data_IF_927061981355
#
_entry.id   IF_927061981355
#
_cell.length_a   1.000
_cell.length_b   1.000
_cell.length_c   1.000
_cell.angle_alpha   90.00
_cell.angle_beta   90.00
_cell.angle_gamma   90.00
#
_symmetry.space_group_name_H-M   'P 1'
#
loop_
_entity.id
_entity.type
_entity.pdbx_description
1 polymer ?
#
# COMPACT_ATOMS: atom_id res chain seq x y z
N UNK A 1 3.58 89.50 25.03
CA UNK A 1 4.11 88.53 24.04
C UNK A 1 4.22 87.22 25.18
N UNK A 2 3.68 87.57 25.74
CA UNK A 2 4.21 86.11 26.68
C UNK A 2 3.16 85.35 26.49
N UNK A 3 1.42 85.59 26.57
CA UNK A 3 0.71 84.67 26.49
C UNK A 3 0.45 83.85 25.22
N UNK A 4 0.96 83.95 24.20
CA UNK A 4 0.93 83.34 22.97
C UNK A 4 1.99 82.06 22.91
N UNK A 5 3.32 81.89 23.72
CA UNK A 5 4.14 81.31 23.68
C UNK A 5 3.81 80.13 24.61
N UNK A 6 2.83 80.34 25.80
CA UNK A 6 2.63 79.43 26.85
C UNK A 6 1.28 78.73 25.93
N UNK A 7 0.35 79.47 25.43
CA UNK A 7 -0.41 78.44 24.84
C UNK A 7 -0.65 77.18 23.88
N UNK A 8 0.93 77.70 23.31
CA UNK A 8 1.42 77.07 21.79
C UNK A 8 1.75 75.84 22.96
N UNK A 9 2.27 76.16 23.76
CA UNK A 9 3.57 75.07 24.62
C UNK A 9 2.17 74.43 25.73
N UNK A 10 1.06 74.98 25.39
CA UNK A 10 0.01 73.81 26.32
C UNK A 10 -0.70 72.92 25.30
N UNK A 11 -0.73 73.56 23.81
CA UNK A 11 -1.44 72.77 22.95
C UNK A 11 -0.73 71.63 22.08
N UNK A 12 1.07 72.10 22.16
CA UNK A 12 1.81 70.70 21.80
C UNK A 12 1.46 69.97 22.89
N UNK A 13 1.50 70.02 24.09
CA UNK A 13 1.53 68.86 25.66
C UNK A 13 0.14 68.16 25.43
N UNK A 14 -0.52 68.65 24.83
CA UNK A 14 -2.34 68.09 25.30
C UNK A 14 -2.44 67.14 23.40
N UNK A 15 -1.57 67.79 22.16
CA UNK A 15 -1.27 66.99 21.32
C UNK A 15 -0.43 65.82 21.05
N UNK A 16 0.46 65.57 22.16
CA UNK A 16 1.73 64.87 22.87
C UNK A 16 0.53 63.68 23.51
N UNK A 17 -0.19 64.17 24.39
CA UNK A 17 -0.66 63.73 25.46
C UNK A 17 -1.87 62.39 24.66
N UNK A 18 -2.38 63.29 23.80
CA UNK A 18 -3.36 62.45 23.31
C UNK A 18 -2.85 61.75 22.01
N UNK A 19 -2.08 61.55 21.02
CA UNK A 19 -1.60 60.47 20.28
C UNK A 19 -0.86 59.13 21.14
N UNK A 20 0.07 59.40 22.42
CA UNK A 20 0.85 58.65 23.41
C UNK A 20 -0.71 57.99 23.87
N UNK A 21 -1.71 58.39 24.10
CA UNK A 21 -3.03 57.87 24.33
C UNK A 21 -3.62 56.83 23.53
N UNK A 22 -3.56 57.28 22.20
CA UNK A 22 -4.26 56.72 20.94
C UNK A 22 -2.98 55.53 20.65
N UNK A 23 -1.99 55.78 20.75
CA UNK A 23 -1.02 54.23 20.74
C UNK A 23 -1.00 53.43 21.66
N UNK A 24 -1.24 53.48 22.45
CA UNK A 24 -1.66 52.85 23.69
C UNK A 24 -3.01 52.35 23.60
N UNK A 25 -4.09 52.58 23.22
CA UNK A 25 -5.10 52.25 22.71
C UNK A 25 -5.02 51.28 21.61
N UNK A 26 -4.19 51.34 20.35
CA UNK A 26 -4.14 50.83 19.56
C UNK A 26 -3.33 49.55 19.74
N UNK A 27 -2.00 50.04 20.56
CA UNK A 27 -1.63 48.73 20.97
C UNK A 27 -2.62 47.53 21.97
N UNK A 28 -3.15 48.11 22.72
CA UNK A 28 -4.29 47.16 23.86
C UNK A 28 -5.02 46.57 22.87
N UNK A 29 -5.89 47.23 22.00
CA UNK A 29 -6.40 46.51 20.78
C UNK A 29 -6.33 45.18 19.88
N UNK A 30 -5.04 45.93 19.58
CA UNK A 30 -3.87 45.05 18.83
C UNK A 30 -3.50 43.61 19.72
N UNK A 31 -3.06 44.12 20.90
CA UNK A 31 -2.79 42.75 21.51
C UNK A 31 -3.96 41.99 22.29
N UNK A 32 -5.57 42.23 22.29
CA UNK A 32 -6.24 41.70 22.37
C UNK A 32 -6.66 40.91 20.82
N UNK A 33 -6.67 41.17 20.66
CA UNK A 33 -7.04 41.15 18.65
C UNK A 33 -6.38 39.75 18.66
N UNK A 34 -4.81 39.68 19.14
CA UNK A 34 -3.93 38.99 19.10
C UNK A 34 -4.41 37.65 20.00
N UNK A 35 -4.19 37.78 21.23
CA UNK A 35 -4.81 37.03 22.30
C UNK A 35 -5.98 36.32 21.92
N UNK A 36 -7.26 37.00 21.05
CA UNK A 36 -8.40 36.36 21.04
C UNK A 36 -8.55 35.28 20.11
N UNK A 37 -7.33 35.64 18.98
CA UNK A 37 -6.75 34.55 18.25
C UNK A 37 -5.87 33.45 18.34
N UNK A 38 -5.38 33.26 19.73
CA UNK A 38 -4.75 31.99 20.24
C UNK A 38 -5.67 31.21 21.10
N UNK A 39 -6.83 31.40 21.58
CA UNK A 39 -8.06 30.62 22.26
C UNK A 39 -8.58 30.07 20.86
N UNK A 40 -8.45 29.88 19.77
CA UNK A 40 -9.48 29.23 18.76
C UNK A 40 -8.70 27.80 18.99
N UNK A 41 -9.79 26.61 19.42
CA UNK A 41 -9.41 25.53 19.17
C UNK A 41 -8.17 25.30 18.07
N UNK A 42 -6.93 24.68 18.27
CA UNK A 42 -6.09 23.94 17.60
C UNK A 42 -7.53 22.87 16.29
N UNK A 43 -7.70 23.93 15.46
CA UNK A 43 -8.64 22.92 14.67
C UNK A 43 -7.80 21.92 14.01
N UNK A 44 -7.34 20.97 14.67
CA UNK A 44 -6.57 19.54 13.79
C UNK A 44 -6.65 19.18 12.23
N UNK A 45 -5.47 20.09 11.62
CA UNK A 45 -6.27 19.40 10.27
C UNK A 45 -6.31 17.82 10.28
N UNK A 46 -6.73 17.30 10.97
CA UNK A 46 -7.10 15.60 10.92
C UNK A 46 -8.26 15.33 11.14
N UNK A 47 -9.00 14.05 10.28
CA UNK A 47 -10.38 13.52 10.96
C UNK A 47 -9.07 12.34 11.60
N UNK A 48 -9.94 11.67 13.03
CA UNK A 48 -9.04 11.10 13.48
C UNK A 48 -11.22 10.01 13.76
N UNK A 49 -10.60 9.05 13.86
CA UNK A 49 -11.45 7.77 13.74
C UNK A 49 -11.35 6.39 14.95
N UNK A 50 -11.84 6.53 15.83
CA UNK A 50 -12.01 5.36 16.96
C UNK A 50 -12.45 3.96 16.75
N UNK A 51 -11.91 3.31 17.72
CA UNK A 51 -13.18 1.86 17.47
C UNK A 51 -14.46 1.87 17.42
N UNK A 52 -15.41 1.38 16.15
CA UNK A 52 -16.69 1.56 16.45
C UNK A 52 -16.99 2.69 14.93
N UNK A 53 -16.22 3.40 15.01
CA UNK A 53 -16.61 4.36 13.86
C UNK A 53 -16.57 4.04 12.51
N UNK A 54 -16.96 4.77 11.58
CA UNK A 54 -16.56 4.28 9.92
C UNK A 54 -15.30 5.06 9.38
N UNK A 55 -14.19 4.38 9.33
CA UNK A 55 -13.59 4.54 8.32
C UNK A 55 -13.71 5.43 6.91
N UNK A 56 -14.63 4.39 6.40
CA UNK A 56 -14.80 5.24 5.10
C UNK A 56 -15.73 6.42 5.18
N UNK A 57 -16.60 6.86 6.09
CA UNK A 57 -17.07 8.21 6.13
C UNK A 57 -15.86 9.51 6.76
N UNK A 58 -14.89 8.69 6.91
CA UNK A 58 -13.88 9.72 7.39
C UNK A 58 -13.38 9.93 6.23
N UNK A 59 -12.90 9.10 4.93
CA UNK A 59 -12.29 8.99 3.78
C UNK A 59 -13.21 10.04 2.69
N UNK A 60 -14.80 9.78 2.96
CA UNK A 60 -15.80 10.56 2.67
C UNK A 60 -15.76 12.06 2.40
N UNK A 61 -15.46 12.54 3.93
CA UNK A 61 -15.04 13.46 4.83
C UNK A 61 -13.61 14.28 4.42
N UNK A 62 -13.32 13.80 4.37
CA UNK A 62 -11.34 14.24 3.58
C UNK A 62 -11.44 14.02 2.30
N UNK A 63 -11.94 13.58 1.73
CA UNK A 63 -12.05 13.65 -0.02
C UNK A 63 -12.83 14.96 -0.52
N UNK A 64 -14.09 15.43 0.62
CA UNK A 64 -14.74 16.82 -0.14
C UNK A 64 -14.24 17.75 0.54
N UNK A 65 -13.15 18.09 1.52
CA UNK A 65 -12.49 18.72 2.56
C UNK A 65 -11.08 19.49 1.45
N UNK A 66 -10.96 20.43 1.00
CA UNK A 66 -9.63 20.93 0.02
C UNK A 66 -8.65 21.17 0.76
N UNK A 67 -8.33 21.11 2.19
CA UNK A 67 -7.52 21.30 2.78
C UNK A 67 -6.90 20.51 4.05
N UNK A 68 -8.16 19.36 4.54
CA UNK A 68 -7.87 18.24 5.41
C UNK A 68 -7.96 17.31 4.71
N UNK A 69 -6.81 16.48 4.23
CA UNK A 69 -6.53 15.31 3.89
C UNK A 69 -6.45 14.27 4.76
N UNK A 70 -6.09 14.02 5.93
CA UNK A 70 -5.21 13.28 7.03
C UNK A 70 -6.62 12.69 7.73
N UNK A 71 -6.53 11.18 7.74
CA UNK A 71 -7.40 10.61 8.70
C UNK A 71 -6.38 9.71 9.17
N UNK A 72 -6.29 9.69 10.69
CA UNK A 72 -6.08 9.10 11.61
C UNK A 72 -6.87 7.82 11.89
N UNK A 73 -6.50 6.28 12.24
CA UNK A 73 -7.23 5.80 12.66
C UNK A 73 -6.87 5.08 13.94
N UNK A 74 -6.99 5.43 15.26
CA UNK A 74 -6.48 4.57 16.17
C UNK A 74 -6.47 3.22 16.47
N UNK A 75 -5.59 2.46 17.21
CA UNK A 75 -5.66 1.52 17.56
C UNK A 75 -7.00 0.71 17.90
N UNK A 76 -6.95 -0.53 17.44
CA UNK A 76 -7.96 -1.35 17.24
C UNK A 76 -8.14 -2.58 15.71
N UNK A 77 -9.24 -3.34 15.93
CA UNK A 77 -9.57 -3.71 14.98
C UNK A 77 -11.22 -3.61 13.84
N UNK A 78 -10.70 -3.46 12.74
CA UNK A 78 -11.95 -2.86 11.72
C UNK A 78 -12.54 -3.80 10.96
N UNK A 79 -13.66 -4.42 11.17
CA UNK A 79 -13.87 -5.15 10.24
C UNK A 79 -15.12 -4.59 9.53
N UNK A 80 -15.77 -5.38 8.37
CA UNK A 80 -16.79 -5.40 7.68
C UNK A 80 -18.28 -5.58 8.29
N UNK A 81 -19.41 -4.29 8.40
CA UNK A 81 -20.89 -3.97 9.31
C UNK A 81 -21.62 -4.60 8.10
N UNK A 82 -21.38 -5.47 6.84
CA UNK A 82 -21.86 -5.85 5.84
C UNK A 82 -21.48 -6.38 4.65
N UNK A 83 -21.78 -7.61 3.91
CA UNK A 83 -21.28 -7.93 2.74
C UNK A 83 -20.96 -7.37 1.98
N UNK A 84 -19.99 -7.37 1.34
CA UNK A 84 -19.70 -6.48 0.20
C UNK A 84 -18.47 -6.67 -0.52
N UNK A 85 -18.41 -5.60 -1.15
CA UNK A 85 -16.97 -5.51 -2.58
C UNK A 85 -15.33 -5.28 -1.92
N UNK A 86 -15.69 -4.18 -0.55
CA UNK A 86 -14.20 -3.67 -0.05
C UNK A 86 -14.92 -3.23 1.28
N UNK A 87 -13.58 -3.59 2.06
CA UNK A 87 -13.93 -2.73 3.72
C UNK A 87 -13.71 -1.35 3.34
N UNK A 88 -13.11 -0.77 3.00
CA UNK A 88 -12.81 0.43 2.91
C UNK A 88 -12.26 0.84 1.41
N UNK A 89 -12.92 1.97 0.54
CA UNK A 89 -12.15 2.17 -0.73
C UNK A 89 -12.22 3.70 -1.36
N UNK A 90 -11.20 3.75 -1.89
CA UNK A 90 -10.64 4.72 -2.60
C UNK A 90 -11.36 4.84 -3.87
N UNK A 91 -11.64 6.25 -4.43
CA UNK A 91 -11.92 7.00 -6.06
C UNK A 91 -11.60 7.99 -6.50
N UNK A 92 -11.20 8.49 -7.24
CA UNK A 92 -10.99 10.00 -7.69
C UNK A 92 -11.32 10.85 -7.00
N UNK A 93 -12.50 11.21 -6.40
CA UNK A 93 -12.65 11.88 -5.38
C UNK A 93 -12.33 11.65 -3.94
N UNK A 94 -11.46 11.14 -3.83
CA UNK A 94 -10.61 10.97 -2.42
C UNK A 94 -9.41 11.19 -2.65
N UNK A 95 -8.62 11.27 -4.26
CA UNK A 95 -7.41 11.96 -4.55
C UNK A 95 -6.75 12.63 -3.35
N UNK A 96 -5.63 12.11 -3.08
CA UNK A 96 -4.52 12.89 -2.06
C UNK A 96 -5.19 12.70 -0.54
N UNK A 97 -6.31 11.89 -0.28
CA UNK A 97 -6.07 11.47 1.12
C UNK A 97 -5.47 10.57 1.68
N UNK A 98 -4.64 11.05 2.86
CA UNK A 98 -4.16 9.95 3.47
C UNK A 98 -4.33 9.10 4.97
N UNK A 99 -4.56 8.01 4.95
CA UNK A 99 -5.11 6.98 5.45
C UNK A 99 -3.87 6.58 6.41
N UNK A 100 -4.24 6.93 7.92
CA UNK A 100 -2.76 6.55 8.18
C UNK A 100 -2.89 6.05 10.04
N UNK A 101 -2.65 4.45 10.42
CA UNK A 101 -2.34 4.51 11.67
C UNK A 101 -1.90 4.96 12.57
N UNK A 102 -2.94 4.75 13.85
CA UNK A 102 -1.97 5.37 15.01
C UNK A 102 -1.99 4.47 16.03
N UNK A 103 -0.90 3.51 16.24
CA UNK A 103 -0.55 2.61 17.43
C UNK A 103 -1.32 1.58 15.73
N UNK A 104 -1.49 -0.01 16.67
CA UNK A 104 -1.82 -0.92 16.03
C UNK A 104 -3.60 -1.11 15.52
N UNK A 105 -3.23 -0.75 14.52
CA UNK A 105 -4.59 -0.92 13.97
C UNK A 105 -4.59 -2.33 12.51
N UNK A 106 -5.85 -2.99 12.65
CA UNK A 106 -5.95 -4.24 11.98
C UNK A 106 -7.07 -4.19 11.36
N UNK A 107 -7.21 -3.91 9.77
CA UNK A 107 -8.08 -3.79 8.93
C UNK A 107 -8.42 -5.40 8.71
N UNK A 108 -9.25 -6.04 8.79
CA UNK A 108 -9.75 -7.33 8.32
C UNK A 108 -11.19 -7.36 7.30
N UNK A 109 -11.07 -8.44 6.85
CA UNK A 109 -12.29 -9.17 5.64
C UNK A 109 -13.31 -9.69 6.51
N UNK A 110 -12.81 -10.39 7.62
CA UNK A 110 -13.65 -11.02 8.29
C UNK A 110 -14.36 -10.20 9.31
N UNK A 111 -15.74 -11.03 9.11
CA UNK A 111 -16.78 -11.01 10.18
C UNK A 111 -17.79 -12.62 9.91
N UNK A 112 -17.57 -12.79 11.12
CA UNK A 112 -17.89 -14.78 11.49
C UNK A 112 -19.48 -14.22 11.63
N UNK A 113 -20.10 -13.41 12.42
CA UNK A 113 -21.49 -12.89 12.02
C UNK A 113 -22.32 -12.98 11.18
N UNK A 114 -22.16 -12.35 10.17
CA UNK A 114 -22.37 -12.08 8.89
C UNK A 114 -21.91 -13.10 7.51
N UNK A 115 -20.79 -14.07 8.09
CA UNK A 115 -20.84 -15.05 6.85
C UNK A 115 -21.31 -16.51 7.14
N UNK A 116 -21.97 -16.89 6.01
CA UNK A 116 -21.92 -18.77 6.05
C UNK A 116 -21.44 -19.06 6.53
N UNK A 117 -21.21 -20.50 7.44
CA UNK A 117 -20.52 -21.08 8.25
C UNK A 117 -20.30 -22.20 7.21
N UNK A 118 -21.01 -22.65 5.99
CA UNK A 118 -20.97 -23.25 5.18
C UNK A 118 -20.25 -23.15 4.01
N UNK A 119 -19.60 -21.35 3.91
CA UNK A 119 -19.83 -21.18 2.77
C UNK A 119 -17.61 -21.49 2.79
N UNK A 120 -17.04 -21.73 1.90
CA UNK A 120 -15.65 -21.60 1.23
C UNK A 120 -14.68 -20.56 2.07
N UNK A 121 -15.71 -19.13 1.44
CA UNK A 121 -15.21 -18.10 2.06
C UNK A 121 -14.97 -17.62 3.23
N UNK A 122 -15.82 -18.23 3.97
CA UNK A 122 -16.03 -17.94 5.54
C UNK A 122 -14.73 -18.02 6.09
N UNK A 123 -14.70 -17.24 7.18
CA UNK A 123 -15.31 -15.99 7.69
C UNK A 123 -15.36 -14.59 7.08
N UNK A 124 -14.37 -14.71 5.90
CA UNK A 124 -14.09 -13.40 5.12
C UNK A 124 -16.25 -13.15 4.25
N UNK A 125 -16.29 -11.84 4.49
CA UNK A 125 -17.48 -11.16 3.87
C UNK A 125 -17.12 -9.89 3.22
N UNK A 126 -16.05 -10.08 2.62
CA UNK A 126 -15.72 -8.30 1.29
C UNK A 126 -14.63 -9.27 0.93
N UNK A 127 -14.75 -9.16 -0.76
CA UNK A 127 -13.43 -9.07 -1.53
C UNK A 127 -12.17 -9.06 -1.18
N UNK A 128 -12.20 -7.83 -1.30
CA UNK A 128 -10.81 -6.80 -0.14
C UNK A 128 -11.21 -6.07 0.56
N UNK A 129 -9.92 -5.61 1.18
CA UNK A 129 -10.17 -5.14 2.43
C UNK A 129 -10.11 -4.05 2.12
N UNK A 130 -8.99 -3.55 1.05
CA UNK A 130 -8.89 -2.12 0.79
C UNK A 130 -8.99 -2.12 -0.88
N UNK A 131 -9.89 -0.88 -1.45
CA UNK A 131 -9.81 -0.91 -2.81
C UNK A 131 -9.81 0.36 -3.23
N UNK A 132 -8.40 0.44 -4.22
CA UNK A 132 -8.35 1.86 -5.06
C UNK A 132 -9.08 1.84 -6.10
N UNK A 133 -9.75 3.02 -6.51
CA UNK A 133 -10.39 2.76 -8.37
C UNK A 133 -9.63 3.94 -8.63
N UNK A 134 -10.16 4.01 -9.99
CA UNK A 134 -9.53 4.83 -11.35
C UNK A 134 -9.61 6.43 -10.39
N UNK A 135 -8.47 6.95 -11.28
CA UNK A 135 -8.06 8.63 -10.36
C UNK A 135 -7.24 8.88 -9.45
N UNK A 136 -6.58 7.72 -8.75
CA UNK A 136 -5.68 7.62 -7.48
C UNK A 136 -4.54 8.08 -7.68
N UNK A 137 -3.95 9.07 -7.19
CA UNK A 137 -2.09 8.98 -7.71
C UNK A 137 -1.70 9.06 -6.49
N UNK A 138 -0.31 8.88 -6.22
CA UNK A 138 0.65 8.77 -5.45
C UNK A 138 0.58 9.74 -4.18
N UNK A 139 0.24 10.88 -3.98
CA UNK A 139 -0.28 11.57 -3.05
C UNK A 139 -1.31 10.61 -2.09
N UNK A 140 -2.31 9.81 -2.89
CA UNK A 140 -2.93 8.79 -1.63
C UNK A 140 -2.68 7.89 -1.42
N UNK A 141 -2.57 8.12 -0.01
CA UNK A 141 -1.28 7.51 1.41
C UNK A 141 -2.06 6.56 1.98
N UNK A 142 -1.74 5.24 1.87
CA UNK A 142 -2.44 3.78 2.96
C UNK A 142 -1.02 3.79 3.82
N UNK A 143 -0.84 4.03 5.39
CA UNK A 143 0.14 3.82 5.98
C UNK A 143 -0.16 3.23 7.23
N UNK A 144 0.72 2.07 7.83
CA UNK A 144 0.49 1.49 9.01
C UNK A 144 -0.06 0.37 9.62
N UNK A 145 -0.99 0.17 8.99
CA UNK A 145 -2.23 -0.95 8.93
C UNK A 145 -1.62 -2.31 9.01
N UNK A 146 -2.11 -3.65 9.75
CA UNK A 146 -2.01 -4.43 9.42
C UNK A 146 -3.43 -5.03 8.54
N UNK A 147 -3.17 -6.07 7.59
CA UNK A 147 -4.29 -6.46 6.73
C UNK A 147 -4.60 -8.08 6.40
N UNK A 148 -5.37 -8.18 6.75
CA UNK A 148 -5.90 -9.91 6.81
C UNK A 148 -6.86 -10.14 6.87
N UNK A 149 -7.47 -11.53 6.44
CA UNK A 149 -8.46 -12.33 6.67
C UNK A 149 -9.36 -12.22 5.41
N UNK A 150 -8.18 -11.57 4.44
CA UNK A 150 -9.14 -11.83 3.18
C UNK A 150 -9.24 -13.49 2.87
N UNK A 151 -10.06 -14.12 2.41
CA UNK A 151 -10.45 -15.21 1.53
C UNK A 151 -11.51 -15.73 0.91
N UNK A 152 -10.55 -16.08 -0.48
CA UNK A 152 -11.07 -16.21 -1.51
C UNK A 152 -12.93 -15.04 -2.29
N UNK A 153 -13.22 -15.45 -3.11
CA UNK A 153 -14.12 -14.56 -3.84
C UNK A 153 -15.83 -14.41 -3.08
N UNK A 154 -16.20 -13.82 -2.10
CA UNK A 154 -17.10 -13.44 -1.28
C UNK A 154 -18.36 -12.92 -2.40
N UNK A 155 -18.15 -12.11 -3.16
CA UNK A 155 -19.25 -12.14 -3.55
C UNK A 155 -19.43 -10.98 -5.60
N UNK A 156 -20.26 -11.68 -6.55
CA UNK A 156 -19.94 -10.62 -7.78
C UNK A 156 -20.95 -9.82 -7.63
N UNK A 157 -21.94 -9.97 -6.86
CA UNK A 157 -23.60 -8.72 -7.27
C UNK A 157 -23.17 -7.63 -5.72
N UNK A 158 -22.15 -7.57 -5.59
CA UNK A 158 -22.03 -6.43 -4.20
C UNK A 158 -22.38 -5.19 -4.86
N UNK A 159 -23.18 -4.01 -4.46
CA UNK A 159 -22.76 -2.84 -4.70
C UNK A 159 -21.68 -2.26 -5.25
N UNK A 160 -22.06 -1.49 -6.66
CA UNK A 160 -21.27 -0.65 -7.28
C UNK A 160 -19.92 0.36 -6.27
N UNK A 161 -18.80 -0.09 -5.67
CA UNK A 161 -17.93 1.16 -5.09
C UNK A 161 -17.39 1.90 -5.86
N UNK A 162 -17.00 2.11 -7.36
CA UNK A 162 -16.56 2.48 -8.23
C UNK A 162 -17.50 3.32 -9.39
N UNK A 163 -17.31 4.51 -8.95
CA UNK A 163 -17.97 5.62 -9.86
C UNK A 163 -18.18 4.99 -11.32
N UNK A 164 -18.81 5.49 -12.14
CA UNK A 164 -19.10 4.91 -13.34
C UNK A 164 -18.19 5.87 -14.38
N UNK A 165 -17.23 4.49 -14.86
CA UNK A 165 -16.06 4.48 -15.36
C UNK A 165 -15.78 4.02 -16.68
N UNK A 166 -15.63 4.20 -18.09
CA UNK A 166 -15.24 3.72 -19.40
C UNK A 166 -14.37 2.86 -19.12
N UNK A 167 -13.77 2.84 -18.25
CA UNK A 167 -12.55 1.20 -18.12
C UNK A 167 -13.38 -0.34 -18.29
N UNK A 168 -13.35 -1.21 -18.34
CA UNK A 168 -13.54 -2.41 -18.37
C UNK A 168 -13.42 -3.40 -17.44
N UNK A 169 -13.94 -3.49 -16.77
CA UNK A 169 -14.32 -4.41 -15.35
C UNK A 169 -14.63 -5.74 -15.87
N UNK A 170 -13.77 -6.48 -15.36
CA UNK A 170 -13.56 -7.81 -15.39
C UNK A 170 -13.74 -8.94 -14.33
N UNK A 171 -13.69 -10.28 -14.43
CA UNK A 171 -13.20 -11.01 -13.13
C UNK A 171 -12.43 -10.56 -12.43
N UNK A 172 -11.49 -10.38 -12.58
CA UNK A 172 -9.93 -9.79 -12.09
C UNK A 172 -10.14 -8.67 -11.19
N UNK A 173 -11.16 -7.51 -11.76
CA UNK A 173 -11.66 -6.57 -11.15
C UNK A 173 -12.38 -7.05 -9.64
N UNK A 174 -12.93 -8.00 -9.76
CA UNK A 174 -13.85 -8.18 -8.26
C UNK A 174 -12.86 -9.10 -7.40
N UNK A 175 -12.26 -9.92 -8.30
CA UNK A 175 -11.54 -11.38 -7.41
C UNK A 175 -10.37 -10.96 -6.94
N UNK A 176 -9.33 -10.03 -7.42
CA UNK A 176 -7.65 -10.59 -7.12
C UNK A 176 -7.69 -9.33 -6.25
N UNK A 177 -6.71 -9.92 -5.44
CA UNK A 177 -6.00 -8.48 -4.38
C UNK A 177 -7.33 -8.67 -3.50
N UNK A 178 -6.72 -9.69 -2.41
CA UNK A 178 -8.08 -10.30 -1.75
C UNK A 178 -7.46 -9.04 -0.29
N UNK A 179 -6.09 -8.94 -0.19
CA UNK A 179 -5.75 -7.60 0.93
C UNK A 179 -6.02 -6.07 0.02
N UNK A 180 -5.62 -5.89 -1.30
CA UNK A 180 -5.66 -4.41 -1.45
C UNK A 180 -5.93 -4.69 -3.10
N UNK A 181 -6.80 -4.11 -3.76
CA UNK A 181 -6.73 -3.98 -4.97
C UNK A 181 -6.76 -2.52 -5.63
N UNK A 182 -5.96 -2.56 -6.71
CA UNK A 182 -5.60 -1.30 -7.43
C UNK A 182 -6.39 -1.42 -8.64
N UNK A 183 -6.94 -0.43 -8.84
CA UNK A 183 -7.83 -0.26 -10.48
C UNK A 183 -7.44 0.55 -11.42
N UNK A 184 -7.80 0.64 -12.62
CA UNK A 184 -7.59 1.89 -13.46
C UNK A 184 -6.34 2.68 -13.62
N UNK A 185 -6.53 4.29 -13.54
CA UNK A 185 -5.76 5.34 -13.31
C UNK A 185 -5.31 5.29 -12.17
N UNK A 186 -4.38 4.29 -11.76
CA UNK A 186 -4.57 4.55 -10.27
C UNK A 186 -2.90 4.26 -9.59
N UNK A 187 -2.45 4.58 -8.89
CA UNK A 187 -1.17 4.50 -8.29
C UNK A 187 -0.87 5.03 -6.71
N UNK A 188 -1.11 4.60 -6.09
CA UNK A 188 -1.41 4.63 -4.85
C UNK A 188 0.25 4.89 -4.25
N UNK A 189 0.24 5.50 -3.07
CA UNK A 189 1.22 4.85 -1.67
C UNK A 189 1.01 4.08 -0.74
N UNK A 190 1.30 3.06 -0.88
CA UNK A 190 0.98 2.10 -0.28
C UNK A 190 2.67 1.76 0.99
N UNK A 191 2.44 2.25 2.12
CA UNK A 191 3.75 2.19 3.59
C UNK A 191 3.49 1.37 4.49
N UNK A 192 4.73 0.90 5.06
CA UNK A 192 4.53 0.30 6.60
C UNK A 192 3.43 -0.70 6.75
N UNK A 193 3.02 -1.17 5.57
CA UNK A 193 2.00 -2.26 6.14
C UNK A 193 2.40 -3.47 6.27
N UNK A 194 1.40 -4.51 7.49
CA UNK A 194 1.65 -5.78 7.35
C UNK A 194 1.00 -6.91 6.81
N UNK A 195 1.12 -7.33 5.35
CA UNK A 195 -0.15 -7.89 4.68
C UNK A 195 -0.25 -9.09 4.94
N UNK A 196 -0.55 -9.80 5.78
CA UNK A 196 -0.33 -11.03 5.69
C UNK A 196 -1.84 -11.79 6.21
N UNK A 197 -1.43 -13.30 5.62
CA UNK A 197 -2.78 -14.31 6.09
C UNK A 197 -4.09 -14.33 5.20
N UNK A 198 -4.16 -13.45 3.88
CA UNK A 198 -4.60 -13.29 2.59
C UNK A 198 -4.83 -13.97 1.90
N UNK A 199 -6.04 -15.21 1.45
CA UNK A 199 -5.93 -15.80 0.75
C UNK A 199 -6.86 -15.19 -1.06
N UNK A 200 -6.75 -15.05 -2.09
CA UNK A 200 -7.41 -14.69 -2.75
C UNK A 200 -7.45 -15.54 -4.48
N UNK A 201 -8.85 -15.71 -5.09
CA UNK A 201 -8.74 -16.59 -6.35
C UNK A 201 -9.10 -15.90 -7.60
N UNK A 202 -8.58 -15.42 -8.33
CA UNK A 202 -7.42 -16.07 -9.15
C UNK A 202 -5.75 -16.09 -8.44
N UNK A 203 -5.43 -14.34 -8.14
CA UNK A 203 -4.49 -14.07 -7.81
C UNK A 203 -4.49 -13.15 -6.45
N UNK A 204 -2.78 -13.18 -6.26
CA UNK A 204 -3.09 -11.92 -5.40
C UNK A 204 -3.72 -11.78 -4.23
N UNK A 205 -3.38 -12.74 -3.26
CA UNK A 205 -4.02 -12.95 -1.50
C UNK A 205 -3.73 -11.38 -1.61
N UNK A 206 -2.30 -10.62 -1.36
CA UNK A 206 -1.89 -9.33 -0.75
C UNK A 206 -2.37 -8.63 -1.82
N UNK A 207 -1.42 -7.94 -2.88
CA UNK A 207 -2.19 -6.75 -3.57
C UNK A 207 -1.76 -7.36 -5.37
N UNK A 208 -3.08 -7.47 -5.75
CA UNK A 208 -3.33 -7.07 -7.23
C UNK A 208 -3.36 -5.50 -7.02
N UNK A 209 -2.55 -5.21 -8.49
CA UNK A 209 -2.07 -4.24 -9.01
C UNK A 209 -2.83 -4.47 -10.72
N UNK A 210 -3.95 -3.71 -11.08
CA UNK A 210 -4.64 -4.02 -12.46
C UNK A 210 -4.68 -2.42 -13.32
N UNK A 211 -3.45 -1.73 -13.09
CA UNK A 211 -3.82 -0.30 -13.81
C UNK A 211 -4.17 -0.63 -15.58
N UNK A 212 -5.23 0.39 -16.11
CA UNK A 212 -5.89 0.38 -17.06
C UNK A 212 -5.50 1.78 -17.62
N UNK A 213 -5.73 1.81 -19.24
CA UNK A 213 -4.91 2.93 -19.93
C UNK A 213 -3.56 3.51 -19.27
N UNK A 214 -3.28 4.99 -19.65
CA UNK A 214 -1.84 5.53 -19.32
C UNK A 214 -2.32 5.85 -17.42
N UNK A 215 -1.88 5.16 -16.56
CA UNK A 215 -1.70 5.31 -15.04
C UNK A 215 -0.74 6.35 -15.14
N UNK A 216 -0.46 7.98 -14.54
CA UNK A 216 0.49 8.65 -14.07
C UNK A 216 1.95 8.31 -13.71
N UNK A 217 1.80 6.86 -13.02
CA UNK A 217 3.02 6.59 -12.33
C UNK A 217 3.05 5.24 -11.93
N UNK A 218 4.06 4.43 -11.27
CA UNK A 218 3.96 3.22 -10.35
C UNK A 218 3.50 3.30 -9.40
N UNK A 219 2.57 2.01 -9.21
CA UNK A 219 2.10 1.94 -7.37
C UNK A 219 3.46 1.58 -6.51
N UNK A 220 3.00 2.97 -5.75
CA UNK A 220 4.60 2.66 -4.43
C UNK A 220 4.09 1.44 -3.53
N UNK A 221 5.07 0.83 -3.37
CA UNK A 221 5.15 0.17 -1.97
C UNK A 221 6.46 0.16 -1.41
N UNK A 222 6.17 0.27 0.11
CA UNK A 222 7.86 0.85 0.62
C UNK A 222 7.17 0.58 2.30
N UNK A 223 8.41 -0.31 2.40
CA UNK A 223 9.02 -0.78 3.70
C UNK A 223 7.65 -1.68 4.46
N UNK A 224 7.01 -2.12 3.45
CA UNK A 224 5.84 -3.49 3.74
C UNK A 224 6.12 -4.64 3.95
N UNK A 225 5.70 -5.36 4.59
CA UNK A 225 6.14 -6.84 5.21
C UNK A 225 4.57 -7.57 4.56
N UNK A 226 4.78 -8.49 3.78
CA UNK A 226 4.23 -10.15 3.52
C UNK A 226 4.40 -11.64 3.71
N UNK A 227 3.15 -11.37 4.29
CA UNK A 227 3.92 -12.76 5.29
C UNK A 227 2.42 -13.91 4.89
N UNK A 228 2.84 -15.01 4.64
CA UNK A 228 2.09 -16.18 4.23
C UNK A 228 -0.06 -15.54 4.00
N UNK A 229 0.49 -15.02 2.81
CA UNK A 229 -0.69 -14.32 1.83
C UNK A 229 -0.37 -15.71 0.67
N UNK A 230 -1.52 -16.04 0.14
CA UNK A 230 -1.61 -16.62 -0.42
C UNK A 230 -2.71 -16.79 -2.15
N UNK A 231 -2.07 -17.52 -3.04
CA UNK A 231 -3.03 -17.23 -4.20
C UNK A 231 -3.44 -18.53 -4.84
N UNK A 232 -4.31 -18.89 -5.83
CA UNK A 232 -4.74 -19.97 -6.62
C UNK A 232 -3.25 -20.04 -7.58
N UNK A 233 -3.32 -18.98 -8.27
CA UNK A 233 -2.32 -18.62 -9.46
C UNK A 233 -1.30 -18.20 -9.18
N UNK A 234 -1.30 -16.79 -9.55
CA UNK A 234 -0.68 -16.04 -9.95
C UNK A 234 -0.04 -15.05 -8.28
N UNK A 235 1.27 -14.15 -8.59
CA UNK A 235 1.28 -13.10 -7.50
C UNK A 235 0.92 -13.07 -5.84
N UNK A 236 1.46 -14.18 -5.09
CA UNK A 236 0.58 -14.95 -3.75
C UNK A 236 0.65 -13.72 -3.31
N UNK A 237 1.54 -12.42 -2.66
CA UNK A 237 1.93 -11.21 -2.12
C UNK A 237 1.40 -9.83 -2.66
N UNK A 238 2.58 -9.87 -4.39
CA UNK A 238 2.03 -8.97 -5.10
C UNK A 238 1.57 -9.67 -6.38
N UNK A 239 0.68 -8.91 -7.33
CA UNK A 239 0.55 -9.32 -8.49
C UNK A 239 0.16 -8.16 -9.54
N UNK A 240 1.32 -8.07 -10.61
CA UNK A 240 1.25 -6.90 -11.34
C UNK A 240 0.35 -7.57 -12.96
N UNK A 241 -0.40 -7.07 -12.97
CA UNK A 241 -1.54 -7.68 -14.26
C UNK A 241 -0.97 -6.68 -15.87
N UNK A 242 -1.23 -7.45 -16.43
CA UNK A 242 -0.67 -6.73 -18.05
C UNK A 242 -1.12 -5.42 -18.25
N UNK A 243 0.22 -4.72 -18.42
CA UNK A 243 0.37 -2.75 -18.70
C UNK A 243 0.53 -2.32 -16.71
N UNK A 244 0.63 -3.10 -15.87
CA UNK A 244 0.80 -2.71 -14.63
C UNK A 244 2.50 -2.18 -14.06
N UNK A 245 2.65 -0.94 -13.74
CA UNK A 245 3.66 -0.92 -12.99
C UNK A 245 3.80 -0.53 -11.18
N UNK A 246 5.16 -1.09 -11.02
CA UNK A 246 5.50 -0.83 -9.61
C UNK A 246 6.67 -0.53 -8.94
N UNK A 247 7.03 0.23 -7.59
CA UNK A 247 8.14 0.74 -7.41
C UNK A 247 8.27 -0.05 -5.98
N UNK A 248 8.94 -1.04 -5.53
CA UNK A 248 8.38 -2.01 -4.21
C UNK A 248 9.66 -1.72 -3.65
N UNK A 249 9.99 -1.24 -2.03
CA UNK A 249 11.34 -0.94 -2.07
C UNK A 249 11.32 -1.50 -0.41
N UNK A 250 12.42 -1.80 -0.01
CA UNK A 250 12.58 -2.33 1.50
C UNK A 250 11.47 -2.83 1.91
N UNK A 251 10.93 -4.10 1.47
CA UNK A 251 10.03 -4.87 1.36
C UNK A 251 10.36 -6.29 1.96
N UNK A 252 9.90 -6.73 2.82
CA UNK A 252 9.65 -8.08 2.87
C UNK A 252 8.60 -9.16 2.44
N UNK A 253 9.26 -10.15 2.28
CA UNK A 253 8.31 -11.34 1.65
C UNK A 253 8.79 -12.49 2.07
N UNK A 254 7.52 -13.11 3.20
CA UNK A 254 8.05 -14.53 4.25
C UNK A 254 6.77 -15.56 3.93
N UNK A 255 7.17 -16.47 3.52
CA UNK A 255 6.29 -17.65 3.62
C UNK A 255 5.12 -17.66 2.61
N UNK A 256 5.01 -16.91 1.83
CA UNK A 256 3.95 -16.51 0.68
C UNK A 256 3.70 -17.61 -0.24
N UNK A 257 2.56 -18.15 -0.67
CA UNK A 257 2.40 -19.54 -1.59
C UNK A 257 1.58 -19.01 -2.80
N UNK A 258 2.18 -18.83 -4.06
CA UNK A 258 1.41 -18.93 -5.15
C UNK A 258 0.92 -20.03 -5.49
N UNK A 259 -0.08 -20.36 -6.40
CA UNK A 259 0.01 -21.40 -7.34
C UNK A 259 -0.79 -23.04 -6.35
N UNK A 260 -1.60 -22.70 -5.71
CA UNK A 260 -2.10 -23.73 -4.89
C UNK A 260 -2.56 -25.19 -5.65
N UNK A 261 -2.63 -25.11 -7.07
CA UNK A 261 -3.06 -25.72 -7.55
C UNK A 261 -4.58 -26.11 -7.89
N UNK A 262 -5.54 -25.63 -7.92
CA UNK A 262 -6.77 -25.47 -7.91
C UNK A 262 -7.44 -24.26 -8.50
N UNK A 263 -8.27 -24.44 -9.65
CA UNK A 263 -8.85 -23.79 -10.10
C UNK A 263 -10.02 -23.10 -9.68
N UNK A 264 -10.34 -22.24 -9.58
CA UNK A 264 -11.33 -21.73 -8.90
C UNK A 264 -12.61 -20.88 -9.65
N UNK A 265 -12.69 -20.66 -10.69
CA UNK A 265 -13.52 -19.84 -11.59
C UNK A 265 -13.99 -21.10 -12.29
N UNK A 266 -13.09 -21.76 -13.64
CA UNK A 266 -13.33 -22.35 -14.39
C UNK A 266 -13.33 -24.02 -14.52
N UNK A 267 -14.44 -24.47 -13.94
CA UNK A 267 -14.37 -26.15 -14.10
C UNK A 267 -13.32 -26.86 -13.01
N UNK A 268 -12.44 -26.38 -11.81
CA UNK A 268 -11.82 -27.26 -11.14
C UNK A 268 -10.38 -27.88 -12.13
N UNK A 269 -10.31 -26.86 -13.53
CA UNK A 269 -8.87 -27.48 -14.02
C UNK A 269 -8.04 -26.91 -13.63
N UNK A 270 -7.07 -27.68 -13.56
CA UNK A 270 -5.26 -27.05 -13.12
C UNK A 270 -4.77 -25.89 -14.42
N UNK A 271 -4.47 -25.29 -13.95
CA UNK A 271 -3.45 -23.99 -15.17
C UNK A 271 -2.14 -24.60 -14.94
N UNK A 272 -1.69 -25.56 -15.99
CA UNK A 272 -0.30 -26.00 -15.52
C UNK A 272 0.23 -25.02 -16.63
N UNK A 273 0.08 -24.02 -17.33
CA UNK A 273 0.97 -22.73 -17.66
C UNK A 273 1.17 -21.76 -16.28
N UNK A 274 0.62 -21.71 -15.58
CA UNK A 274 0.88 -20.93 -14.26
C UNK A 274 2.11 -22.11 -13.03
N UNK A 275 2.79 -22.79 -13.64
CA UNK A 275 3.45 -23.69 -12.67
C UNK A 275 4.42 -22.91 -11.92
N UNK A 276 4.88 -21.72 -12.51
CA UNK A 276 6.11 -21.28 -12.08
C UNK A 276 5.66 -19.90 -11.11
N UNK A 277 4.71 -19.88 -10.59
CA UNK A 277 3.71 -18.64 -9.97
C UNK A 277 4.84 -18.57 -8.80
N UNK A 278 5.08 -17.53 -8.37
CA UNK A 278 5.71 -16.68 -6.95
C UNK A 278 5.17 -15.56 -6.33
N UNK A 279 5.40 -15.43 -5.01
CA UNK A 279 5.08 -13.97 -4.39
C UNK A 279 4.78 -12.82 -5.15
N UNK A 280 6.04 -12.71 -5.62
CA UNK A 280 5.81 -11.83 -6.81
C UNK A 280 5.63 -12.39 -8.25
N UNK A 281 4.40 -11.94 -8.90
CA UNK A 281 4.56 -12.27 -10.09
C UNK A 281 4.18 -10.46 -11.28
N UNK A 282 4.81 -10.53 -12.08
CA UNK A 282 4.87 -9.38 -13.18
C UNK A 282 4.52 -9.87 -14.39
N UNK A 283 3.35 -9.90 -15.08
CA UNK A 283 2.62 -10.22 -16.15
C UNK A 283 3.45 -9.45 -17.13
N UNK A 284 3.26 -9.93 -18.81
CA UNK A 284 3.97 -9.41 -20.03
C UNK A 284 3.00 -8.20 -20.11
N UNK A 285 4.25 -7.15 -20.57
CA UNK A 285 3.91 -5.69 -20.94
C UNK A 285 3.75 -4.94 -19.50
N UNK A 286 4.02 -5.19 -18.20
CA UNK A 286 4.48 -4.77 -17.07
C UNK A 286 5.45 -4.95 -16.90
N UNK A 287 5.98 -3.85 -15.52
CA UNK A 287 7.57 -3.51 -14.91
C UNK A 287 7.18 -3.39 -13.37
N UNK A 288 8.66 -4.08 -12.86
CA UNK A 288 8.75 -3.68 -11.24
C UNK A 288 9.86 -3.54 -11.40
N UNK A 289 10.13 -2.08 -10.47
CA UNK A 289 11.37 -1.25 -9.94
C UNK A 289 11.32 -1.87 -8.43
N UNK A 290 12.32 -3.17 -8.07
CA UNK A 290 12.84 -3.75 -7.11
C UNK A 290 13.99 -3.44 -6.37
N UNK A 291 13.68 -3.27 -4.96
CA UNK A 291 15.19 -2.55 -4.14
C UNK A 291 15.19 -2.22 -2.89
N UNK A 292 15.98 -2.88 -2.15
CA UNK A 292 16.60 -3.69 -0.89
C UNK A 292 15.32 -4.39 -0.10
N UNK A 293 15.03 -5.51 -1.26
CA UNK A 293 13.20 -6.01 -0.53
C UNK A 293 14.60 -7.27 -0.25
N UNK A 294 13.82 -8.33 0.55
CA UNK A 294 14.20 -9.44 1.19
C UNK A 294 13.12 -11.04 0.65
N UNK A 295 13.10 -11.49 -0.19
CA UNK A 295 12.12 -12.66 -0.23
C UNK A 295 12.88 -14.00 0.25
N UNK A 296 12.23 -14.58 0.97
CA UNK A 296 12.60 -15.65 2.46
C UNK A 296 11.57 -16.62 2.64
N UNK A 297 12.10 -18.36 2.11
CA UNK A 297 10.79 -19.03 2.59
C UNK A 297 9.90 -18.83 1.70
N UNK A 298 9.86 -18.09 0.48
CA UNK A 298 8.33 -18.37 -0.10
C UNK A 298 8.10 -20.14 -1.17
N UNK A 299 7.29 -19.93 -1.55
CA UNK A 299 7.48 -20.89 -2.40
C UNK A 299 7.64 -20.26 -4.21
N UNK A 300 9.26 -20.03 -4.85
CA UNK A 300 9.70 -19.39 -5.52
C UNK A 300 10.24 -17.97 -4.89
N UNK A 301 10.61 -17.37 -5.47
CA UNK A 301 11.14 -15.91 -5.30
C UNK A 301 10.26 -14.70 -6.25
N UNK A 302 10.75 -14.67 -7.41
CA UNK A 302 10.00 -13.90 -8.18
C UNK A 302 9.92 -14.36 -10.09
N UNK A 303 8.47 -14.22 -10.45
CA UNK A 303 7.97 -14.68 -11.76
C UNK A 303 8.41 -13.32 -12.64
N UNK A 304 9.16 -13.32 -13.26
CA UNK A 304 8.79 -11.77 -14.26
C UNK A 304 8.85 -11.92 -15.49
N UNK A 305 7.69 -12.20 -16.04
CA UNK A 305 7.55 -12.34 -17.97
C UNK A 305 7.08 -10.69 -18.42
N UNK A 306 7.59 -9.80 -17.63
CA UNK A 306 7.37 -8.33 -18.02
C UNK A 306 8.73 -8.26 -18.48
N UNK A 307 8.53 -6.54 -18.65
CA UNK A 307 9.36 -5.96 -19.33
C UNK A 307 10.44 -4.81 -19.00
N UNK A 308 11.80 -4.94 -18.91
CA UNK A 308 12.53 -3.92 -18.04
C UNK A 308 12.56 -3.01 -16.94
N UNK A 309 12.19 -4.49 -15.91
CA UNK A 309 12.19 -4.65 -14.90
C UNK A 309 13.42 -4.60 -14.23
N UNK A 310 13.54 -3.87 -13.10
CA UNK A 310 14.96 -3.52 -11.75
C UNK A 310 15.09 -4.26 -10.83
N UNK A 311 16.28 -4.88 -10.36
CA UNK A 311 16.17 -5.38 -9.29
C UNK A 311 17.59 -4.87 -8.50
N UNK A 312 17.63 -4.12 -7.45
CA UNK A 312 18.49 -3.73 -6.90
C UNK A 312 18.84 -4.23 -5.54
N UNK A 313 20.03 -5.12 -5.13
CA UNK A 313 19.96 -5.12 -3.30
C UNK A 313 19.35 -5.53 -2.98
N UNK A 314 18.61 -6.67 -3.52
CA UNK A 314 17.65 -7.72 -2.86
C UNK A 314 18.34 -8.44 -2.81
N UNK A 315 17.71 -9.58 -1.60
CA UNK A 315 18.08 -10.73 -1.48
C UNK A 315 17.23 -11.76 -1.46
N UNK A 316 17.55 -12.89 -2.19
CA UNK A 316 16.71 -14.01 -2.72
C UNK A 316 16.98 -15.43 -1.90
N UNK A 317 16.24 -16.34 -0.54
CA UNK A 317 16.95 -16.80 0.18
C UNK A 317 15.88 -17.70 0.50
N UNK A 318 16.32 -19.58 -0.13
CA UNK A 318 15.78 -20.55 0.41
C UNK A 318 13.90 -20.16 -0.10
N UNK A 319 13.53 -19.36 -1.32
CA UNK A 319 12.59 -19.79 -2.00
C UNK A 319 12.10 -20.91 -2.45
N UNK A 320 12.12 -22.04 -1.38
CA UNK A 320 11.66 -23.84 -1.79
C UNK A 320 10.73 -24.32 -1.36
N UNK A 321 10.05 -23.70 -0.77
CA UNK A 321 8.62 -24.04 0.12
C UNK A 321 8.05 -24.87 -0.91
N UNK A 322 7.71 -25.94 -0.37
CA UNK A 322 7.07 -26.65 -1.55
C UNK A 322 5.27 -27.01 -1.19
N UNK A 323 4.51 -28.16 -1.71
CA UNK A 323 3.47 -28.03 -1.95
C UNK A 323 2.65 -29.41 -2.84
N UNK A 324 1.64 -29.77 -2.33
CA UNK A 324 1.45 -30.58 -3.01
C UNK A 324 1.27 -30.97 -4.64
N UNK A 325 0.84 -29.62 -5.05
CA UNK A 325 0.96 -29.48 -6.59
C UNK A 325 1.82 -29.04 -7.13
N UNK A 326 2.78 -28.42 -6.93
CA UNK A 326 4.01 -27.91 -6.99
C UNK A 326 4.67 -29.04 -8.14
N UNK A 327 4.88 -29.03 -9.29
CA UNK A 327 5.79 -29.85 -10.37
C UNK A 327 6.83 -28.80 -10.80
N UNK A 328 7.16 -27.59 -11.38
CA UNK A 328 7.40 -26.80 -11.40
C UNK A 328 9.36 -26.99 -11.23
N UNK A 329 10.15 -25.90 -11.45
CA UNK A 329 11.41 -25.64 -10.57
C UNK A 329 11.21 -24.68 -10.06
N UNK A 330 12.44 -24.95 -9.09
CA UNK A 330 12.52 -24.11 -7.86
C UNK A 330 13.54 -22.96 -8.18
N UNK A 331 13.14 -21.87 -8.33
CA UNK A 331 14.05 -20.25 -8.33
C UNK A 331 13.73 -18.83 -7.32
N UNK A 332 14.81 -18.31 -6.87
CA UNK A 332 14.97 -17.42 -6.80
C UNK A 332 14.60 -16.13 -7.55
N UNK A 333 14.98 -16.35 -8.80
CA UNK A 333 14.16 -15.44 -9.95
C UNK A 333 14.20 -15.78 -11.31
N UNK A 334 12.74 -16.21 -11.97
CA UNK A 334 12.77 -16.36 -13.08
C UNK A 334 12.33 -14.94 -13.82
N UNK A 335 13.49 -14.88 -14.71
CA UNK A 335 13.11 -13.72 -16.05
C UNK A 335 13.33 -14.06 -17.44
N UNK A 336 11.72 -13.98 -18.26
CA UNK A 336 11.66 -14.16 -19.68
C UNK A 336 12.16 -13.24 -20.69
N UNK A 337 12.67 -12.48 -20.08
CA UNK A 337 13.18 -11.03 -20.59
C UNK A 337 14.04 -10.12 -20.31
N UNK A 338 14.37 -9.10 -20.90
CA UNK A 338 15.51 -8.08 -20.47
C UNK A 338 14.97 -7.60 -19.02
N UNK A 339 15.62 -7.55 -18.18
CA UNK A 339 15.80 -6.72 -17.04
C UNK A 339 17.53 -6.57 -16.56
N UNK A 340 17.21 -5.40 -15.73
CA UNK A 340 18.37 -4.57 -15.08
C UNK A 340 18.45 -5.37 -13.62
N UNK A 341 20.03 -6.41 -13.36
CA UNK A 341 19.72 -7.10 -12.00
C UNK A 341 21.40 -7.06 -11.50
N UNK A 342 21.46 -5.95 -10.37
CA UNK A 342 22.74 -5.68 -9.95
C UNK A 342 22.61 -5.53 -8.20
N UNK A 343 23.48 -5.82 -7.71
CA UNK A 343 23.91 -5.77 -5.94
C UNK A 343 22.73 -7.27 -5.20
N UNK A 344 22.57 -8.20 -6.02
CA UNK A 344 21.50 -8.77 -5.56
C UNK A 344 22.33 -10.20 -5.21
N UNK A 345 21.67 -11.05 -4.32
CA UNK A 345 22.20 -12.07 -3.68
C UNK A 345 21.37 -12.85 -3.93
N UNK A 346 21.51 -14.36 -4.28
CA UNK A 346 21.03 -15.21 -4.53
C UNK A 346 21.18 -16.23 -3.64
N UNK A 347 20.48 -17.18 -2.94
CA UNK A 347 20.89 -18.71 -2.27
C UNK A 347 20.51 -19.89 -2.81
N UNK A 348 19.58 -20.03 -3.84
CA UNK A 348 19.12 -20.63 -5.21
C UNK A 348 19.09 -20.36 -6.44
N UNK A 349 18.94 -21.37 -7.18
CA UNK A 349 18.10 -20.85 -8.74
C UNK A 349 17.93 -19.78 -8.84
N UNK A 350 19.02 -19.38 -10.47
CA UNK A 350 18.59 -17.89 -11.39
C UNK A 350 18.31 -18.72 -12.69
N UNK A 351 16.50 -18.38 -13.23
CA UNK A 351 16.32 -18.84 -14.23
C UNK A 351 16.17 -17.23 -15.33
N UNK A 352 17.30 -17.26 -15.89
CA UNK A 352 17.53 -15.96 -16.66
C UNK A 352 17.87 -16.31 -18.30
N UNK A 353 16.33 -16.06 -19.04
CA UNK A 353 16.34 -17.08 -20.60
C UNK A 353 16.86 -15.60 -21.33
N UNK A 354 17.44 -14.86 -20.86
CA UNK A 354 18.16 -13.15 -21.99
C UNK A 354 19.63 -13.26 -21.38
N UNK A 355 20.04 -14.19 -20.41
CA UNK A 355 21.28 -14.15 -19.91
C UNK A 355 21.68 -12.60 -19.38
N UNK A 356 20.79 -11.55 -18.58
CA UNK A 356 21.49 -10.32 -18.15
C UNK A 356 22.17 -10.40 -16.87
N UNK A 357 21.68 -11.67 -15.67
CA UNK A 357 22.24 -11.47 -14.59
C UNK A 357 23.52 -11.99 -14.59
N UNK A 358 24.21 -10.96 -14.38
CA UNK A 358 25.95 -11.04 -14.08
C UNK A 358 26.38 -11.06 -12.67
N UNK A 359 26.98 -12.21 -13.23
CA UNK A 359 27.85 -12.86 -11.81
C UNK A 359 29.08 -11.61 -11.28
N UNK A 360 29.20 -10.93 -11.81
CA UNK A 360 30.14 -9.34 -11.46
C UNK A 360 29.72 -8.22 -10.81
N UNK A 361 28.04 -8.19 -10.90
CA UNK A 361 27.74 -7.78 -10.08
C UNK A 361 26.48 -8.12 -8.92
N UNK A 362 26.28 -9.42 -9.02
CA UNK A 362 25.82 -10.14 -8.41
C UNK A 362 26.62 -11.91 -7.68
N UNK A 363 25.56 -11.66 -5.96
CA UNK A 363 26.31 -12.87 -5.45
C UNK A 363 25.25 -14.20 -5.57
N UNK A 364 25.99 -15.15 -6.35
CA UNK A 364 25.14 -16.13 -6.12
C UNK A 364 25.84 -17.38 -5.43
N UNK A 365 25.14 -18.81 -4.91
CA UNK A 365 25.22 -19.39 -3.86
C UNK A 365 25.64 -19.22 -2.82
N UNK A 366 25.38 -18.02 -2.19
CA UNK A 366 25.70 -17.25 -0.93
C UNK A 366 25.83 -18.17 0.13
N UNK A 367 26.82 -17.48 1.30
CA UNK A 367 26.24 -18.53 2.57
C UNK A 367 25.22 -18.06 3.58
N UNK A 368 24.90 -18.57 4.22
CA UNK A 368 23.53 -18.92 5.00
C UNK A 368 23.74 -17.25 5.91
N UNK A 369 22.42 -16.17 5.43
CA UNK A 369 22.45 -15.33 5.77
C UNK A 369 22.61 -14.65 7.43
N UNK A 370 22.08 -15.42 8.17
CA UNK A 370 21.87 -15.10 9.64
C UNK A 370 21.02 -14.02 9.96
N UNK A 371 19.76 -14.70 9.06
CA UNK A 371 18.69 -13.16 9.61
C UNK A 371 19.12 -13.77 11.17
N UNK A 372 18.62 -11.84 11.65
CA UNK A 372 18.16 -11.58 12.83
C UNK A 372 16.65 -11.62 13.00
N UNK A 373 15.60 -11.64 13.94
CA UNK A 373 14.40 -11.49 14.30
C UNK A 373 14.00 -10.94 13.33
N UNK A 374 13.95 -9.47 12.98
CA UNK A 374 13.17 -8.72 12.01
C UNK A 374 13.57 -9.02 10.23
N UNK A 375 14.06 -10.11 10.03
CA UNK A 375 14.93 -10.78 8.63
C UNK A 375 15.63 -9.83 7.82
N UNK A 376 16.61 -9.11 8.81
CA UNK A 376 18.08 -8.04 8.19
C UNK A 376 18.81 -9.41 8.16
N UNK A 377 19.53 -9.56 7.23
CA UNK A 377 20.97 -10.65 6.86
C UNK A 377 21.89 -9.90 7.78
N UNK A 378 22.55 -10.54 8.84
CA UNK A 378 23.48 -10.44 9.66
C UNK A 378 25.38 -10.36 8.66
N UNK A 379 24.77 -11.29 8.24
CA UNK A 379 26.51 -11.66 7.60
C UNK A 379 27.22 -10.73 6.65
N UNK A 380 28.51 -10.59 6.36
CA UNK A 380 28.82 -9.74 5.87
C UNK A 380 28.71 -9.40 4.41
N UNK A 381 28.34 -10.97 3.72
CA UNK A 381 28.51 -10.74 2.51
C UNK A 381 27.08 -9.80 2.09
N UNK A 382 26.12 -10.19 2.93
CA UNK A 382 24.48 -9.48 2.47
C UNK A 382 24.96 -8.12 2.93
N UNK A 383 26.09 -7.02 3.38
CA UNK A 383 25.69 -6.01 4.02
C UNK A 383 25.18 -4.94 3.14
N UNK A 384 25.18 -5.00 2.05
CA UNK A 384 24.53 -3.95 0.51
C UNK A 384 23.44 -4.23 0.02
N UNK A 385 22.98 -5.60 0.68
CA UNK A 385 21.41 -5.84 -0.14
C UNK A 385 20.32 -6.36 0.86
N UNK A 386 18.96 -6.49 0.59
CA UNK A 386 18.04 -6.83 1.62
C UNK A 386 17.28 -5.91 2.44
N UNK A 387 16.95 -5.57 3.26
CA UNK A 387 16.15 -5.44 4.29
C UNK A 387 17.41 -4.04 5.05
N UNK A 388 17.14 -2.72 4.96
CA UNK A 388 17.94 -1.87 5.86
C UNK A 388 17.16 -1.39 7.11
#
# INVERSE_FOLDING_TARGET
>A
MTSLLDFIIHLQQHTKMLHSAWIALVLTVGILFMASRSAGELKTDVYEVFPGESIQQAIEKAGQDPFKKVVRVHAGTYAPKATGQALIWFHRGHNGVQLKAVGEVTLTAVNAELSDRKSSTHPAVVNHVVYFGDGITSETVLEGFRITGANHFVTTGAPEIEPSTSLKKNLFFYSDGGAIKVFGNSSPTLRGLEIEDNYASPCAGGISVQQQAAAEGPVRIENCIFRRNRSQITGAAVDLLPGSSAVISNCLFVANIANLGVNYISENKAQPEFTNSAPLTVFPTSRAVVQNCTFIGNRNGVEDLGKHSVYQKCVFWRNDLGGAFYSGERYELDLEDEAEVSGCVFGGSVIDRRGVVSKLTNLFNAPDPKFDPQFKAMAPEFRNAGLR
#
